data_IF_439651138682
#
_entry.id   IF_439651138682
#
_cell.length_a   1.000
_cell.length_b   1.000
_cell.length_c   1.000
_cell.angle_alpha   90.00
_cell.angle_beta   90.00
_cell.angle_gamma   90.00
#
_symmetry.space_group_name_H-M   'P 1'
#
loop_
_entity.id
_entity.type
_entity.pdbx_description
1 polymer ?
#
# COMPACT_ATOMS: atom_id res chain seq x y z
N UNK A 1 81.42 -29.86 18.33
CA UNK A 1 80.25 -30.13 18.02
C UNK A 1 79.37 -29.25 18.75
N UNK A 2 79.41 -27.71 18.28
CA UNK A 2 78.98 -26.90 18.60
C UNK A 2 77.42 -26.46 17.16
N UNK A 3 76.18 -26.32 18.38
CA UNK A 3 75.37 -25.98 17.50
C UNK A 3 75.18 -24.38 17.56
N UNK A 4 75.19 -23.73 16.87
CA UNK A 4 74.73 -21.48 16.72
C UNK A 4 73.72 -21.49 17.60
N UNK A 5 73.41 -20.38 18.43
CA UNK A 5 72.18 -20.06 18.78
C UNK A 5 71.90 -18.67 17.54
N UNK A 6 70.73 -18.75 16.68
CA UNK A 6 70.02 -18.10 16.47
C UNK A 6 69.13 -16.91 17.65
N UNK A 7 69.74 -15.99 17.40
CA UNK A 7 68.91 -14.75 17.97
C UNK A 7 67.37 -14.52 17.47
N UNK A 8 66.49 -14.54 18.24
CA UNK A 8 65.18 -14.25 18.21
C UNK A 8 65.08 -12.49 18.69
N UNK A 9 65.26 -11.49 17.44
CA UNK A 9 65.03 -10.30 17.21
C UNK A 9 63.22 -10.01 17.98
N UNK A 10 63.01 -9.73 19.36
CA UNK A 10 62.09 -8.84 19.15
C UNK A 10 61.76 -8.13 18.35
N UNK A 11 61.08 -7.80 17.42
CA UNK A 11 60.20 -6.61 16.43
C UNK A 11 59.52 -5.51 17.09
N UNK A 12 60.02 -4.77 18.22
CA UNK A 12 59.91 -3.44 18.72
C UNK A 12 60.04 -2.84 17.89
N UNK A 13 58.54 -1.66 17.73
CA UNK A 13 58.08 -0.43 17.06
C UNK A 13 57.04 -0.66 15.71
N UNK A 14 56.46 -0.99 15.87
CA UNK A 14 55.43 -0.43 14.91
C UNK A 14 53.81 -0.26 15.55
N UNK A 15 54.28 1.24 16.27
CA UNK A 15 53.52 1.99 17.06
C UNK A 15 52.28 2.91 16.03
N UNK A 16 51.28 1.60 15.89
CA UNK A 16 49.93 1.96 16.06
C UNK A 16 49.26 3.73 15.71
N UNK A 17 50.20 4.17 14.82
CA UNK A 17 49.46 5.93 14.70
C UNK A 17 48.59 5.21 13.54
N UNK A 18 46.94 5.10 14.28
CA UNK A 18 45.96 4.96 13.24
C UNK A 18 45.19 6.66 12.96
N UNK A 19 45.43 6.56 11.87
CA UNK A 19 45.16 8.16 11.06
C UNK A 19 44.32 8.65 11.34
N UNK A 20 44.07 9.49 12.47
CA UNK A 20 42.75 10.18 12.96
C UNK A 20 42.38 10.69 11.60
N UNK A 21 41.18 10.57 11.37
CA UNK A 21 40.07 11.20 11.00
C UNK A 21 40.37 11.78 9.39
N UNK A 22 41.53 11.26 9.11
CA UNK A 22 41.57 11.51 7.36
C UNK A 22 40.70 11.40 6.17
N UNK A 23 40.06 12.59 5.58
CA UNK A 23 39.23 12.29 4.92
C UNK A 23 39.19 11.30 3.84
N UNK A 24 38.27 10.99 3.38
CA UNK A 24 38.32 9.55 2.07
C UNK A 24 38.62 10.25 0.92
N UNK A 25 39.73 9.75 -0.04
CA UNK A 25 39.77 10.39 -1.19
C UNK A 25 38.45 10.16 -1.96
N UNK A 26 38.46 11.87 -2.46
CA UNK A 26 37.49 11.98 -3.39
C UNK A 26 37.04 11.17 -4.06
N UNK A 27 37.63 9.98 -5.18
CA UNK A 27 37.69 8.96 -5.77
C UNK A 27 37.02 7.70 -5.37
N UNK A 28 36.69 7.72 -3.60
CA UNK A 28 36.08 6.55 -3.41
C UNK A 28 34.66 7.24 -2.97
N UNK A 29 34.78 8.30 -2.17
CA UNK A 29 33.48 9.02 -1.38
C UNK A 29 32.25 9.17 -2.80
N UNK A 30 32.72 9.73 -4.37
CA UNK A 30 31.84 9.52 -5.03
C UNK A 30 31.02 8.47 -4.99
N UNK A 31 31.14 7.44 -5.95
CA UNK A 31 30.60 5.88 -6.08
C UNK A 31 29.55 5.48 -4.85
N UNK A 32 30.82 5.58 -3.69
CA UNK A 32 29.87 5.35 -2.22
C UNK A 32 28.46 6.51 -2.38
N UNK A 33 28.37 7.34 -2.37
CA UNK A 33 27.52 8.62 -2.43
C UNK A 33 26.36 8.01 -3.18
N UNK A 34 26.68 7.98 -4.52
CA UNK A 34 25.46 7.41 -5.84
C UNK A 34 25.18 6.36 -4.57
N UNK A 35 25.81 5.26 -4.30
CA UNK A 35 25.15 3.58 -3.96
C UNK A 35 24.41 4.04 -2.75
N UNK A 36 24.48 5.19 -1.50
CA UNK A 36 23.61 5.51 -0.92
C UNK A 36 22.31 6.12 -1.35
N UNK A 37 23.07 6.94 -2.57
CA UNK A 37 21.84 7.58 -2.99
C UNK A 37 20.90 6.64 -3.77
N UNK A 38 20.84 5.94 -4.41
CA UNK A 38 20.28 4.94 -4.95
C UNK A 38 19.60 4.50 -4.19
N UNK A 39 20.66 3.50 -3.28
CA UNK A 39 19.43 3.08 -1.78
C UNK A 39 18.73 3.75 -0.83
N UNK A 40 19.01 5.05 -1.08
CA UNK A 40 17.50 6.10 -0.08
C UNK A 40 16.32 6.20 -1.55
N UNK A 41 16.48 6.26 -2.48
CA UNK A 41 15.69 5.93 -3.96
C UNK A 41 14.42 4.68 -3.55
N UNK A 42 15.46 3.94 -3.37
CA UNK A 42 15.36 2.23 -2.98
C UNK A 42 14.13 2.57 -1.85
N UNK A 43 14.47 3.07 -0.65
CA UNK A 43 13.16 2.83 0.49
C UNK A 43 12.15 4.54 0.15
N UNK A 44 12.70 4.63 -0.28
CA UNK A 44 11.64 6.41 -0.64
C UNK A 44 10.63 5.62 -1.90
N UNK A 45 11.17 4.88 -2.49
CA UNK A 45 10.28 4.05 -3.73
C UNK A 45 9.35 2.42 -3.24
N UNK A 46 9.88 2.08 -2.16
CA UNK A 46 9.07 1.30 -1.07
C UNK A 46 8.25 2.17 0.14
N UNK A 47 8.52 3.32 0.13
CA UNK A 47 7.56 3.93 1.01
C UNK A 47 6.43 4.71 0.73
N UNK A 48 6.84 4.58 -1.18
CA UNK A 48 5.48 4.90 -2.20
C UNK A 48 4.50 4.00 -2.26
N UNK A 49 5.01 2.87 -2.32
CA UNK A 49 4.61 1.57 -2.83
C UNK A 49 3.42 1.29 -1.64
N UNK A 50 4.07 1.23 -0.39
CA UNK A 50 3.12 1.36 0.59
C UNK A 50 1.91 2.42 1.40
N UNK A 51 2.52 3.70 1.04
CA UNK A 51 2.03 5.03 1.10
C UNK A 51 0.78 5.40 0.02
N UNK A 52 1.50 5.01 -1.06
CA UNK A 52 0.79 5.80 -2.38
C UNK A 52 1.04 7.35 -2.05
N UNK A 53 2.58 7.58 -1.16
CA UNK A 53 2.69 9.25 -1.28
C UNK A 53 4.45 9.29 -1.44
N UNK A 54 4.71 10.16 -2.29
CA UNK A 54 6.41 9.99 -2.47
C UNK A 54 7.36 10.20 -1.16
N UNK A 55 6.56 11.80 -0.53
CA UNK A 55 7.34 12.49 0.56
C UNK A 55 6.25 12.67 2.01
N UNK A 56 4.62 12.86 1.64
CA UNK A 56 3.90 12.92 2.83
C UNK A 56 4.20 11.37 3.54
N UNK A 57 4.03 10.34 3.16
CA UNK A 57 4.35 9.14 3.59
C UNK A 57 5.47 8.83 5.07
N UNK A 58 6.53 10.36 5.06
CA UNK A 58 7.36 9.77 6.16
C UNK A 58 7.16 11.04 7.19
N UNK A 59 6.40 10.22 8.13
CA UNK A 59 5.85 10.44 9.06
C UNK A 59 6.56 10.24 10.24
N UNK A 60 6.96 11.13 11.08
CA UNK A 60 8.38 11.09 11.86
C UNK A 60 7.57 11.41 13.46
N UNK A 61 6.71 11.15 13.27
CA UNK A 61 5.79 10.81 14.64
C UNK A 61 5.80 9.16 15.08
N UNK A 62 6.18 9.29 16.54
CA UNK A 62 6.42 8.03 17.37
C UNK A 62 5.33 6.90 17.08
N UNK A 63 3.89 7.57 17.18
CA UNK A 63 2.92 6.47 17.21
C UNK A 63 2.82 6.22 15.56
N UNK A 64 3.35 6.50 14.25
CA UNK A 64 3.67 5.89 13.42
C UNK A 64 4.71 4.76 13.39
N UNK A 65 5.89 4.97 14.21
CA UNK A 65 6.61 4.52 14.25
C UNK A 65 6.37 2.86 15.19
N UNK A 66 5.44 3.07 16.03
CA UNK A 66 4.94 1.80 16.88
C UNK A 66 4.26 1.02 16.39
N UNK A 67 3.02 1.74 15.19
CA UNK A 67 2.30 0.74 14.31
C UNK A 67 3.25 -0.03 13.40
N UNK A 68 4.47 0.92 12.70
CA UNK A 68 5.18 0.01 12.01
C UNK A 68 5.54 -1.13 12.44
N UNK A 69 5.95 -0.97 13.90
CA UNK A 69 6.70 -2.32 14.37
C UNK A 69 5.78 -3.23 14.53
N UNK A 70 4.45 -2.91 14.69
CA UNK A 70 3.79 -4.40 15.02
C UNK A 70 2.72 -4.36 13.82
N UNK A 71 2.33 -3.81 12.79
CA UNK A 71 1.73 -4.05 11.93
C UNK A 71 3.11 -5.43 10.66
N UNK A 72 2.62 -6.18 10.94
CA UNK A 72 3.50 -7.48 9.99
C UNK A 72 3.28 -6.66 8.37
N UNK A 73 5.12 -6.74 7.98
CA UNK A 73 5.49 -6.17 6.83
C UNK A 73 4.33 -7.12 5.34
N UNK A 74 3.78 -7.78 6.14
CA UNK A 74 3.06 -9.03 5.32
C UNK A 74 2.03 -7.88 4.59
N UNK A 75 0.74 -7.08 5.46
CA UNK A 75 0.41 -5.85 5.03
C UNK A 75 0.79 -5.35 4.00
N UNK A 76 1.57 -4.91 4.13
CA UNK A 76 2.15 -3.90 2.68
C UNK A 76 2.12 -5.20 1.28
N UNK A 77 1.89 -6.23 0.99
CA UNK A 77 1.49 -7.07 0.46
C UNK A 77 -0.26 -7.24 -0.05
N UNK A 78 -1.04 -7.11 1.01
CA UNK A 78 -2.23 -6.84 1.00
C UNK A 78 -3.27 -5.13 0.32
N UNK A 79 -1.85 -3.96 1.06
CA UNK A 79 -2.76 -2.85 1.29
C UNK A 79 -1.19 -2.03 0.81
N UNK A 80 -1.63 -1.07 0.20
CA UNK A 80 -3.22 -0.61 -0.89
C UNK A 80 -3.07 -1.42 -1.84
N UNK A 81 -2.11 -2.06 -2.52
CA UNK A 81 -2.11 -2.83 -3.72
C UNK A 81 -2.07 -4.01 -3.38
N UNK A 82 -2.99 -5.56 -3.30
CA UNK A 82 -2.96 -6.43 -3.35
C UNK A 82 -2.18 -7.08 -4.30
N UNK A 83 -1.58 -8.02 -3.71
CA UNK A 83 -0.44 -8.94 -5.12
C UNK A 83 -1.56 -10.00 -5.35
N UNK A 84 -2.68 -9.78 -5.10
CA UNK A 84 -3.62 -11.15 -5.64
C UNK A 84 -4.39 -10.32 -6.98
N UNK A 85 -4.43 -8.83 -6.61
CA UNK A 85 -5.43 -8.35 -7.77
C UNK A 85 -4.05 -7.64 -9.12
N UNK A 86 -2.87 -7.43 -8.63
CA UNK A 86 -1.95 -7.07 -9.03
C UNK A 86 -0.92 -7.97 -9.10
N UNK A 87 -0.35 -8.98 -9.80
CA UNK A 87 0.32 -10.32 -9.13
C UNK A 87 1.61 -9.73 -9.91
N UNK A 88 1.80 -8.79 -10.75
CA UNK A 88 3.11 -7.78 -11.02
C UNK A 88 3.71 -7.08 -9.85
N UNK A 89 2.66 -7.23 -8.89
CA UNK A 89 3.52 -6.50 -6.99
C UNK A 89 4.25 -7.15 -6.82
N UNK A 90 4.26 -9.03 -7.19
CA UNK A 90 5.18 -9.99 -5.97
C UNK A 90 6.37 -9.68 -7.00
N UNK A 91 6.54 -9.77 -8.25
CA UNK A 91 7.93 -8.94 -8.55
C UNK A 91 8.48 -7.57 -7.94
N UNK A 92 7.42 -6.78 -8.00
CA UNK A 92 8.12 -5.32 -8.17
C UNK A 92 8.41 -5.29 -6.86
N UNK A 93 8.01 -5.63 -5.81
CA UNK A 93 7.77 -5.32 -4.12
C UNK A 93 9.18 -6.73 -3.91
N UNK A 94 9.16 -7.91 -4.35
CA UNK A 94 10.30 -8.68 -4.33
C UNK A 94 11.90 -8.08 -4.59
N UNK A 95 11.59 -7.31 -5.88
CA UNK A 95 12.84 -6.54 -6.09
C UNK A 95 13.25 -5.54 -5.53
N UNK A 96 12.47 -5.01 -4.72
CA UNK A 96 12.81 -3.83 -4.33
C UNK A 96 13.22 -4.47 -2.36
N UNK A 97 12.56 -5.30 -2.19
CA UNK A 97 12.60 -6.01 -0.88
C UNK A 97 14.27 -6.44 -0.84
N UNK A 98 14.62 -7.19 -1.96
CA UNK A 98 16.06 -7.88 -2.70
C UNK A 98 16.70 -6.76 -2.63
N UNK A 99 16.49 -5.70 -3.02
CA UNK A 99 17.67 -4.44 -2.88
C UNK A 99 17.98 -3.68 -1.66
N UNK A 100 16.53 -3.90 -0.76
CA UNK A 100 16.82 -3.58 0.38
C UNK A 100 17.52 -3.72 1.55
N UNK A 101 17.53 -5.46 1.44
CA UNK A 101 18.11 -7.00 2.39
C UNK A 101 19.81 -6.82 1.39
N UNK A 102 19.77 -7.11 0.33
CA UNK A 102 21.23 -6.93 -0.48
C UNK A 102 22.05 -5.81 -0.59
N UNK A 103 21.98 -4.47 -0.63
CA UNK A 103 22.69 -3.56 -0.51
C UNK A 103 23.27 -3.34 0.92
N UNK A 104 22.97 -2.93 1.87
CA UNK A 104 23.40 -3.02 3.48
C UNK A 104 24.88 -4.27 3.28
N UNK A 105 24.16 -5.44 3.00
CA UNK A 105 25.12 -6.33 3.11
C UNK A 105 26.05 -6.57 2.20
N UNK A 106 25.82 -6.49 1.47
CA UNK A 106 27.13 -6.43 0.04
C UNK A 106 28.17 -5.45 0.67
N UNK A 107 27.92 -4.29 0.86
CA UNK A 107 28.46 -3.18 1.26
C UNK A 107 29.06 -3.20 2.82
N UNK A 108 28.89 -4.07 3.70
CA UNK A 108 29.61 -4.09 4.62
C UNK A 108 30.24 -5.79 4.11
N UNK A 109 29.87 -6.49 3.66
CA UNK A 109 31.08 -7.68 3.11
C UNK A 109 32.19 -7.21 2.40
N UNK A 110 31.80 -6.12 1.39
CA UNK A 110 33.05 -5.79 0.46
C UNK A 110 33.67 -4.40 0.95
N UNK A 111 33.05 -3.51 1.39
CA UNK A 111 33.65 -2.19 1.98
C UNK A 111 33.63 -2.29 3.41
N UNK A 112 33.22 -1.00 4.24
CA UNK A 112 32.60 -0.87 5.90
C UNK A 112 31.96 -1.31 6.03
N UNK A 113 31.68 -1.88 7.58
CA UNK A 113 30.90 -1.58 8.50
C UNK A 113 29.81 -0.30 8.66
N UNK A 114 30.19 0.36 8.40
CA UNK A 114 29.99 1.41 8.66
C UNK A 114 28.80 2.25 7.66
N UNK A 115 29.35 1.96 6.57
CA UNK A 115 28.27 2.38 5.68
C UNK A 115 27.09 1.22 5.95
N UNK A 116 27.68 0.22 5.59
CA UNK A 116 26.36 -0.74 6.21
C UNK A 116 25.22 -0.61 7.04
N UNK A 117 25.75 0.02 7.90
CA UNK A 117 24.78 0.25 9.34
C UNK A 117 23.97 1.45 8.94
N UNK A 118 24.79 2.71 8.77
CA UNK A 118 24.13 3.90 8.20
C UNK A 118 23.40 3.54 6.34
N UNK A 119 23.63 2.59 6.00
CA UNK A 119 21.99 2.10 4.96
C UNK A 119 21.16 1.43 5.86
N UNK A 120 21.23 0.43 6.46
CA UNK A 120 20.25 0.27 7.64
C UNK A 120 19.34 0.87 7.83
N UNK A 121 20.10 2.00 8.71
CA UNK A 121 19.34 3.32 9.69
C UNK A 121 18.42 3.93 8.36
N UNK A 122 18.78 3.78 6.82
CA UNK A 122 17.86 4.69 6.19
C UNK A 122 16.62 3.57 6.18
N UNK A 123 17.01 2.60 6.14
CA UNK A 123 16.16 1.56 6.37
C UNK A 123 14.88 2.05 7.19
N UNK A 124 15.14 2.00 8.29
CA UNK A 124 14.79 2.46 9.68
C UNK A 124 13.58 3.91 9.55
N UNK A 125 14.62 4.54 9.24
CA UNK A 125 13.99 5.73 8.85
C UNK A 125 12.76 6.16 7.81
N UNK A 126 13.89 6.02 6.27
CA UNK A 126 13.08 5.95 5.25
C UNK A 126 11.88 5.51 4.67
N UNK A 127 12.43 3.89 4.83
CA UNK A 127 11.81 3.11 4.50
C UNK A 127 10.60 2.06 5.37
N UNK A 128 10.70 3.11 6.78
CA UNK A 128 9.64 2.83 7.53
C UNK A 128 9.53 1.36 8.13
N UNK A 129 10.54 0.82 8.31
CA UNK A 129 10.56 -0.41 8.30
C UNK A 129 11.82 -1.13 9.19
N UNK A 130 11.51 -0.63 10.53
CA UNK A 130 12.56 -0.81 11.83
C UNK A 130 12.78 -2.22 11.94
N UNK A 131 11.99 -2.96 12.06
CA UNK A 131 11.96 -4.53 12.48
C UNK A 131 13.08 -5.22 11.13
N UNK A 132 12.69 -5.12 9.89
CA UNK A 132 13.32 -5.09 8.84
C UNK A 132 14.73 -5.01 9.29
N UNK A 133 15.12 -3.53 8.97
CA UNK A 133 16.55 -2.64 9.72
C UNK A 133 17.48 -3.67 10.51
N UNK A 134 16.64 -3.94 11.57
CA UNK A 134 17.31 -5.24 12.93
C UNK A 134 17.78 -6.38 12.40
N UNK A 135 17.03 -6.44 11.82
CA UNK A 135 17.52 -8.30 11.08
C UNK A 135 18.39 -7.53 9.99
N UNK A 136 18.37 -6.77 8.90
CA UNK A 136 19.36 -6.91 7.99
C UNK A 136 20.96 -6.05 8.63
N UNK A 137 20.83 -5.31 9.70
CA UNK A 137 22.03 -5.21 10.81
C UNK A 137 22.48 -6.51 11.38
N UNK A 138 21.97 -6.85 11.90
CA UNK A 138 22.11 -8.61 12.53
C UNK A 138 22.53 -9.17 11.29
N UNK A 139 22.25 -9.63 10.28
CA UNK A 139 22.74 -10.35 8.91
C UNK A 139 24.14 -9.40 8.48
N UNK A 140 24.39 -8.06 8.67
CA UNK A 140 25.71 -7.40 8.32
C UNK A 140 26.35 -7.82 8.76
N UNK A 141 26.40 -7.44 10.57
CA UNK A 141 27.06 -7.85 11.37
C UNK A 141 27.77 -9.76 11.35
N UNK A 142 26.73 -10.46 11.32
CA UNK A 142 27.02 -11.77 11.07
C UNK A 142 28.01 -12.26 9.84
N UNK A 143 27.73 -11.95 8.48
CA UNK A 143 28.42 -11.90 7.23
C UNK A 143 29.84 -11.41 7.50
N UNK A 144 30.14 -9.94 8.57
CA UNK A 144 31.59 -9.42 8.12
C UNK A 144 32.38 -10.28 9.38
N UNK A 145 31.50 -10.84 10.56
CA UNK A 145 32.12 -11.30 11.99
C UNK A 145 32.77 -12.83 11.04
N UNK A 146 32.20 -13.44 10.11
CA UNK A 146 32.58 -14.94 9.54
C UNK A 146 34.33 -14.92 9.06
N UNK A 147 35.06 -15.42 8.75
CA UNK A 147 36.12 -16.00 8.36
C UNK A 147 35.85 -15.86 7.13
N UNK A 148 34.58 -16.26 6.43
CA UNK A 148 34.37 -16.80 5.39
C UNK A 148 34.29 -15.42 4.12
N UNK A 149 33.87 -13.91 4.98
CA UNK A 149 34.15 -12.99 3.77
C UNK A 149 35.25 -12.81 3.17
N UNK A 150 36.09 -13.20 3.29
CA UNK A 150 37.22 -13.40 2.36
C UNK A 150 37.56 -14.34 1.91
N UNK A 151 37.41 -15.70 1.97
CA UNK A 151 37.34 -17.04 1.30
C UNK A 151 36.09 -17.27 0.36
N UNK A 152 35.47 -16.96 0.88
CA UNK A 152 33.67 -17.85 0.32
C UNK A 152 32.69 -16.15 0.74
N UNK A 153 32.67 -15.27 -0.29
CA UNK A 153 32.08 -14.13 -0.10
C UNK A 153 30.73 -14.25 -0.65
N UNK A 154 30.37 -15.18 -1.25
CA UNK A 154 28.74 -15.94 -1.43
C UNK A 154 28.26 -16.31 -0.30
N UNK A 155 29.29 -17.34 0.46
CA UNK A 155 28.60 -18.11 2.01
C UNK A 155 28.26 -16.96 2.83
N UNK A 156 29.37 -16.10 2.59
CA UNK A 156 29.11 -15.08 4.15
C UNK A 156 27.76 -14.24 3.74
N UNK A 157 27.41 -13.96 2.37
CA UNK A 157 26.45 -13.39 2.20
C UNK A 157 25.17 -13.79 2.12
N UNK A 158 25.27 -15.45 2.13
CA UNK A 158 24.03 -16.05 1.82
C UNK A 158 23.75 -16.39 3.64
N UNK A 159 24.45 -16.49 4.55
CA UNK A 159 24.92 -16.34 6.42
C UNK A 159 24.50 -15.30 6.62
N UNK A 160 24.67 -14.12 6.10
CA UNK A 160 23.80 -12.95 6.14
C UNK A 160 22.43 -12.37 5.89
N UNK A 161 22.03 -13.35 4.65
CA UNK A 161 20.47 -13.30 4.50
C UNK A 161 19.83 -13.82 5.38
N UNK A 162 20.55 -14.96 6.00
CA UNK A 162 19.24 -15.88 6.97
C UNK A 162 18.34 -15.13 7.78
N UNK A 163 18.57 -13.58 8.92
CA UNK A 163 18.17 -12.96 9.69
C UNK A 163 16.92 -12.15 9.26
N UNK A 164 17.47 -12.01 7.96
CA UNK A 164 16.16 -11.14 7.10
C UNK A 164 15.20 -12.29 6.17
N UNK A 165 15.93 -13.42 5.95
CA UNK A 165 14.77 -14.32 5.75
C UNK A 165 13.63 -14.95 6.61
N UNK A 166 14.81 -15.02 7.97
CA UNK A 166 13.63 -15.53 8.63
C UNK A 166 12.72 -14.65 9.06
N UNK A 167 12.92 -13.14 9.47
CA UNK A 167 11.99 -11.99 9.62
C UNK A 167 10.61 -12.44 8.74
N UNK A 168 11.50 -12.29 7.49
CA UNK A 168 9.80 -12.16 6.06
C UNK A 168 9.20 -13.03 6.23
N UNK A 169 9.69 -14.47 6.66
CA UNK A 169 9.37 -16.07 6.74
C UNK A 169 8.19 -15.36 7.42
N UNK A 170 9.01 -15.32 9.03
CA UNK A 170 7.95 -15.39 10.32
C UNK A 170 6.55 -14.31 10.28
N UNK A 171 7.06 -13.23 9.91
CA UNK A 171 6.06 -12.04 9.52
C UNK A 171 4.73 -12.12 8.43
N UNK A 172 5.27 -13.19 7.51
CA UNK A 172 4.38 -13.52 6.31
C UNK A 172 3.27 -14.03 7.02
N UNK A 173 3.45 -15.43 7.93
CA UNK A 173 2.30 -16.47 8.28
C UNK A 173 1.69 -15.51 9.44
N UNK A 174 2.03 -14.18 10.25
CA UNK A 174 1.06 -13.25 11.17
C UNK A 174 -0.09 -12.99 10.42
N UNK A 175 -0.16 -12.55 9.01
CA UNK A 175 -1.07 -12.04 8.27
C UNK A 175 -2.14 -13.10 8.33
N UNK A 176 -2.14 -14.47 8.58
CA UNK A 176 -2.85 -15.43 7.73
C UNK A 176 -4.52 -15.75 8.50
N UNK A 177 -4.95 -15.43 9.08
CA UNK A 177 -6.03 -15.70 10.17
C UNK A 177 -7.12 -15.26 9.04
N UNK A 178 -7.17 -14.80 7.96
CA UNK A 178 -8.81 -14.88 7.04
C UNK A 178 -9.29 -15.55 6.61
N UNK A 179 -10.23 -16.52 7.47
CA UNK A 179 -11.12 -17.58 7.67
C UNK A 179 -11.43 -18.12 6.27
N UNK A 180 -11.79 -17.08 5.11
CA UNK A 180 -11.85 -17.32 4.07
C UNK A 180 -11.22 -17.78 2.47
N UNK A 181 -10.23 -17.50 2.91
CA UNK A 181 -8.98 -17.77 1.56
C UNK A 181 -8.83 -19.12 1.36
N UNK A 182 -8.79 -19.61 0.13
CA UNK A 182 -8.54 -20.46 -0.64
C UNK A 182 -7.27 -21.15 -0.38
N UNK A 183 -6.86 -22.56 -0.26
CA UNK A 183 -5.40 -23.53 0.43
C UNK A 183 -4.23 -22.85 -0.36
N UNK A 184 -4.46 -22.97 -2.20
CA UNK A 184 -3.68 -22.10 -2.89
C UNK A 184 -3.28 -20.69 -2.39
N UNK A 185 -4.28 -20.07 -2.86
CA UNK A 185 -4.07 -18.72 -2.03
C UNK A 185 -3.20 -17.96 -0.96
N UNK A 186 -2.86 -19.22 -0.36
CA UNK A 186 -2.43 -18.47 1.04
C UNK A 186 -0.70 -18.57 0.50
N UNK A 187 -0.59 -19.04 -0.11
CA UNK A 187 1.05 -19.67 -0.79
C UNK A 187 1.33 -17.87 -1.28
N UNK A 188 0.24 -17.45 -2.40
CA UNK A 188 1.06 -16.34 -3.33
C UNK A 188 1.55 -15.17 -2.31
N UNK A 189 0.97 -14.74 -1.17
CA UNK A 189 1.44 -13.65 -0.57
C UNK A 189 2.95 -13.80 0.03
N UNK A 190 3.59 -15.38 0.22
CA UNK A 190 5.03 -15.21 -0.02
C UNK A 190 5.76 -15.34 -1.26
N UNK A 191 5.58 -15.16 -2.34
CA UNK A 191 6.08 -15.07 -3.64
C UNK A 191 6.63 -13.46 -3.38
N UNK A 192 6.65 -12.56 -3.37
CA UNK A 192 7.37 -11.58 -3.18
C UNK A 192 8.95 -12.06 -2.75
N UNK A 193 8.86 -12.50 -0.95
CA UNK A 193 9.65 -12.93 -0.48
C UNK A 193 10.93 -14.23 -1.19
N UNK A 194 10.34 -14.93 -2.04
CA UNK A 194 10.71 -15.74 -2.83
C UNK A 194 11.67 -15.06 -3.79
N UNK A 195 10.71 -13.82 -4.48
CA UNK A 195 11.50 -13.07 -5.53
C UNK A 195 12.63 -12.53 -4.70
N UNK A 196 12.41 -11.72 -3.40
CA UNK A 196 13.92 -11.03 -2.72
C UNK A 196 14.57 -11.50 -2.75
N UNK A 197 14.69 -12.92 -1.97
CA UNK A 197 15.87 -13.94 -2.49
C UNK A 197 16.58 -14.66 -3.07
N UNK A 198 15.63 -14.55 -4.50
CA UNK A 198 16.25 -14.85 -5.48
C UNK A 198 17.16 -13.83 -5.91
N UNK A 199 16.23 -12.84 -6.03
CA UNK A 199 17.17 -11.32 -6.53
C UNK A 199 18.53 -10.82 -5.84
N UNK A 200 18.38 -11.12 -4.23
CA UNK A 200 19.41 -11.04 -3.48
C UNK A 200 20.63 -11.74 -3.52
N UNK A 201 20.41 -13.41 -4.18
CA UNK A 201 21.57 -14.28 -4.47
C UNK A 201 21.69 -14.10 -6.08
N UNK A 202 21.17 -13.60 -7.07
CA UNK A 202 21.16 -13.04 -8.19
C UNK A 202 22.26 -11.78 -8.49
N UNK A 203 21.93 -10.96 -7.68
CA UNK A 203 22.47 -9.50 -7.55
C UNK A 203 24.26 -9.69 -6.89
N UNK A 204 24.04 -10.15 -5.48
CA UNK A 204 25.02 -10.67 -5.27
C UNK A 204 26.48 -11.17 -6.42
N UNK A 205 25.62 -12.36 -6.80
CA UNK A 205 26.88 -13.35 -7.97
C UNK A 205 27.25 -12.41 -9.06
N UNK A 206 25.98 -11.29 -9.49
CA UNK A 206 26.61 -10.58 -10.85
C UNK A 206 27.47 -9.18 -10.07
N UNK A 207 27.45 -9.18 -8.81
CA UNK A 207 28.02 -8.17 -8.05
C UNK A 207 29.62 -8.80 -7.93
N UNK A 208 29.93 -10.04 -7.55
CA UNK A 208 30.93 -10.76 -7.34
C UNK A 208 31.57 -11.03 -8.40
N UNK A 209 31.48 -11.95 -9.11
CA UNK A 209 31.61 -11.94 -10.89
C UNK A 209 31.69 -10.91 -11.21
N UNK A 210 31.35 -9.82 -11.87
CA UNK A 210 32.06 -8.32 -12.09
C UNK A 210 33.10 -7.89 -11.18
N UNK A 211 33.09 -8.14 -10.08
CA UNK A 211 34.65 -7.33 -8.99
C UNK A 211 35.65 -8.48 -9.97
N UNK A 212 35.99 -9.81 -10.15
CA UNK A 212 36.32 -10.52 -10.34
C UNK A 212 37.10 -10.18 -11.25
N UNK A 213 36.22 -10.23 -12.59
CA UNK A 213 36.37 -9.74 -14.15
C UNK A 213 37.51 -7.97 -14.13
N UNK A 214 36.68 -6.92 -13.86
CA UNK A 214 36.95 -5.74 -14.10
C UNK A 214 37.83 -5.26 -12.76
N UNK A 215 37.95 -6.23 -11.90
CA UNK A 215 38.56 -5.45 -10.36
C UNK A 215 38.48 -4.15 -9.70
N UNK A 216 37.30 -3.76 -10.40
CA UNK A 216 36.62 -2.47 -9.60
C UNK A 216 36.18 -2.50 -8.45
N UNK A 217 36.85 -1.95 -7.58
CA UNK A 217 36.45 -2.57 -6.75
C UNK A 217 34.74 -1.91 -6.25
N UNK A 218 34.54 -0.47 -6.12
CA UNK A 218 33.36 -0.01 -5.64
C UNK A 218 32.22 0.22 -6.48
N UNK A 219 33.01 0.29 -7.79
CA UNK A 219 32.09 0.70 -9.08
C UNK A 219 31.39 -0.14 -9.53
N UNK A 220 31.41 -1.05 -8.99
CA UNK A 220 30.48 -2.09 -9.76
C UNK A 220 28.91 -2.19 -8.59
N UNK A 221 29.34 -2.34 -7.69
CA UNK A 221 28.05 -2.41 -6.88
C UNK A 221 27.02 -1.62 -7.50
N UNK A 222 27.20 -0.15 -7.38
CA UNK A 222 26.34 0.96 -8.49
C UNK A 222 25.56 0.58 -9.26
N UNK A 223 26.21 0.53 -10.36
CA UNK A 223 25.33 0.11 -11.58
C UNK A 223 24.41 -1.05 -11.23
N UNK A 224 24.86 -2.13 -10.37
CA UNK A 224 24.08 -3.38 -10.50
C UNK A 224 22.87 -3.09 -9.33
N UNK A 225 22.97 -2.34 -8.46
CA UNK A 225 21.79 -1.82 -7.27
C UNK A 225 20.82 -0.57 -8.09
N UNK A 226 21.39 -0.11 -9.30
CA UNK A 226 20.64 0.85 -9.97
C UNK A 226 19.80 -0.05 -11.04
N UNK A 227 20.29 -0.64 -11.73
CA UNK A 227 19.62 -2.04 -12.45
C UNK A 227 18.90 -2.52 -11.78
N UNK A 228 18.71 -3.30 -10.67
CA UNK A 228 17.50 -3.69 -9.58
C UNK A 228 16.75 -2.71 -9.05
N UNK A 229 16.66 -1.55 -9.29
CA UNK A 229 15.75 -0.38 -8.62
C UNK A 229 15.40 0.24 -9.91
N UNK A 230 16.08 0.12 -11.09
CA UNK A 230 14.99 1.03 -12.24
C UNK A 230 13.84 0.00 -12.92
N UNK A 231 14.53 -1.64 -12.53
CA UNK A 231 13.73 -2.29 -13.26
C UNK A 231 12.33 -2.72 -12.58
N UNK A 232 12.16 -2.44 -11.22
CA UNK A 232 10.59 -2.98 -10.46
C UNK A 232 10.14 -1.47 -10.66
N UNK A 233 10.75 -0.06 -11.11
CA UNK A 233 10.25 1.31 -11.11
C UNK A 233 9.54 1.43 -12.42
N UNK A 234 10.17 0.87 -13.53
CA UNK A 234 9.58 0.53 -15.06
C UNK A 234 8.86 -0.31 -15.04
N UNK A 235 8.56 -1.84 -14.60
CA UNK A 235 7.76 -2.19 -13.74
C UNK A 235 6.23 -1.83 -13.18
N UNK A 236 6.82 -1.24 -12.10
CA UNK A 236 5.42 -0.47 -11.74
C UNK A 236 4.79 0.41 -12.68
N UNK A 237 5.60 1.11 -13.30
CA UNK A 237 4.96 2.27 -14.28
C UNK A 237 4.46 1.78 -15.07
N UNK A 238 4.86 0.86 -15.98
CA UNK A 238 4.18 0.31 -16.94
C UNK A 238 2.75 -0.75 -17.28
N UNK A 239 2.49 -1.35 -15.50
CA UNK A 239 2.05 -2.55 -15.45
C UNK A 239 0.70 -2.48 -14.55
N UNK A 240 1.36 -1.23 -13.61
CA UNK A 240 0.36 -0.91 -12.54
C UNK A 240 -0.10 0.39 -12.53
N UNK A 241 0.77 1.52 -12.38
CA UNK A 241 1.00 2.69 -12.79
C UNK A 241 0.84 3.80 -11.10
N UNK A 242 0.74 4.61 -11.54
CA UNK A 242 0.61 5.54 -10.42
C UNK A 242 -0.87 6.09 -9.58
N UNK A 243 -1.98 6.08 -10.95
CA UNK A 243 -3.50 6.00 -10.85
C UNK A 243 -3.74 4.85 -10.28
N UNK A 244 -3.54 3.64 -10.44
CA UNK A 244 -4.06 2.66 -9.52
C UNK A 244 -3.67 2.02 -8.50
N UNK A 245 -2.20 2.60 -7.91
CA UNK A 245 -1.41 2.93 -6.37
C UNK A 245 -2.59 4.11 -5.48
N UNK A 246 -2.79 5.01 -5.86
CA UNK A 246 -3.64 6.39 -5.74
C UNK A 246 -5.04 6.12 -5.31
N UNK A 247 -5.81 5.38 -6.07
CA UNK A 247 -6.96 4.33 -6.59
C UNK A 247 -6.99 3.41 -5.12
N UNK A 248 -6.41 2.67 -5.50
CA UNK A 248 -6.43 1.39 -4.29
C UNK A 248 -6.09 2.47 -3.12
N UNK A 249 -5.38 3.26 -2.51
CA UNK A 249 -5.35 3.87 -1.50
C UNK A 249 -6.57 4.65 -1.00
N UNK A 250 -7.20 5.34 -2.05
CA UNK A 250 -8.38 5.88 -1.66
C UNK A 250 -9.63 4.90 -1.52
N UNK A 251 -9.59 3.76 -2.54
CA UNK A 251 -10.30 2.23 -2.28
C UNK A 251 -10.35 1.98 -0.50
N UNK A 252 -8.94 1.80 -0.23
CA UNK A 252 -8.83 1.36 0.75
C UNK A 252 -8.86 1.88 2.17
N UNK A 253 -9.39 3.20 2.24
CA UNK A 253 -9.71 3.73 3.49
C UNK A 253 -11.46 3.61 3.21
N UNK A 254 -12.03 2.92 2.64
CA UNK A 254 -13.45 2.37 3.00
C UNK A 254 -13.65 0.64 3.35
N UNK A 255 -14.71 1.07 3.84
CA UNK A 255 -15.26 0.08 4.80
C UNK A 255 -15.65 -1.06 3.82
N UNK A 256 -14.83 -1.60 2.89
CA UNK A 256 -15.62 -2.22 1.54
C UNK A 256 -17.03 -2.25 1.10
N UNK A 257 -17.47 -3.10 -0.06
CA UNK A 257 -18.55 -2.74 -0.68
C UNK A 257 -19.35 -2.08 -0.74
N UNK A 258 -20.36 -1.24 -0.35
CA UNK A 258 -21.20 -0.09 -0.16
C UNK A 258 -21.26 0.81 1.20
N UNK A 259 -20.28 0.17 1.77
CA UNK A 259 -20.29 1.26 2.75
C UNK A 259 -18.49 2.07 2.96
N UNK A 260 -19.08 3.35 3.29
CA UNK A 260 -17.27 4.09 3.65
C UNK A 260 -16.89 3.67 4.51
N UNK A 261 -17.42 4.04 5.85
CA UNK A 261 -16.98 3.74 7.30
C UNK A 261 -17.48 2.85 7.87
N UNK A 262 -16.70 2.02 8.34
CA UNK A 262 -16.78 0.73 9.54
C UNK A 262 -17.99 1.44 10.98
N UNK A 263 -18.97 0.64 11.10
CA UNK A 263 -19.66 0.61 11.94
C UNK A 263 -19.02 0.61 13.49
N UNK A 264 -19.04 1.33 14.34
CA UNK A 264 -17.93 1.01 15.17
C UNK A 264 -19.15 1.37 16.70
N UNK A 265 -18.90 0.65 17.72
CA UNK A 265 -19.41 0.70 19.00
C UNK A 265 -19.14 2.05 20.03
N UNK A 266 -19.91 2.86 20.26
CA UNK A 266 -19.98 4.30 20.68
C UNK A 266 -18.75 4.59 21.78
N UNK A 267 -18.66 3.68 22.85
CA UNK A 267 -18.13 2.96 23.89
C UNK A 267 -16.76 2.78 23.54
N UNK A 268 -16.60 1.97 22.67
CA UNK A 268 -15.26 1.65 22.31
C UNK A 268 -14.68 2.75 21.18
N UNK A 269 -15.29 3.50 20.13
CA UNK A 269 -14.99 4.84 19.82
C UNK A 269 -14.63 5.57 20.77
N UNK A 270 -15.59 6.09 22.09
CA UNK A 270 -14.83 7.13 23.04
C UNK A 270 -13.86 6.86 23.91
N UNK A 271 -13.51 5.31 23.99
CA UNK A 271 -12.72 4.97 24.89
C UNK A 271 -11.27 4.99 24.35
N UNK A 272 -11.38 4.60 22.85
CA UNK A 272 -10.11 5.08 21.92
C UNK A 272 -9.97 6.69 21.83
N UNK A 273 -10.72 7.64 22.15
CA UNK A 273 -10.37 8.64 21.69
C UNK A 273 -10.29 9.21 22.80
N UNK A 274 -10.42 9.08 24.38
CA UNK A 274 -10.94 9.54 25.77
C UNK A 274 -11.77 10.49 25.86
N UNK A 275 -13.44 9.95 25.11
CA UNK A 275 -14.26 10.65 25.28
C UNK A 275 -15.49 10.04 26.27
N UNK A 276 -14.50 9.32 27.21
CA UNK A 276 -15.78 8.38 28.38
C UNK A 276 -16.03 9.17 29.26
N UNK A 277 -16.22 10.23 29.32
CA UNK A 277 -16.60 11.06 30.20
C UNK A 277 -17.92 12.50 29.56
N UNK A 278 -18.06 12.42 28.16
CA UNK A 278 -18.61 13.12 27.33
C UNK A 278 -20.35 12.94 27.58
N UNK A 279 -21.18 13.91 28.09
CA UNK A 279 -22.69 13.61 27.60
C UNK A 279 -22.86 12.78 25.88
N UNK A 280 -24.12 12.11 25.99
CA UNK A 280 -24.01 11.67 24.37
C UNK A 280 -24.31 13.29 23.69
N UNK A 281 -25.00 13.77 23.92
CA UNK A 281 -25.01 15.24 22.75
C UNK A 281 -23.65 15.58 22.45
N UNK A 282 -23.01 15.89 23.76
CA UNK A 282 -21.40 16.10 23.40
C UNK A 282 -20.43 15.33 22.75
N UNK A 283 -21.15 13.53 22.63
CA UNK A 283 -20.40 12.31 22.28
C UNK A 283 -21.17 12.87 20.36
N UNK A 284 -22.19 12.86 20.58
CA UNK A 284 -22.62 13.24 19.00
C UNK A 284 -22.12 14.10 18.27
N UNK A 285 -22.31 15.08 19.00
CA UNK A 285 -21.23 16.23 18.21
C UNK A 285 -20.21 16.10 17.40
N UNK A 286 -19.10 15.12 18.71
CA UNK A 286 -17.43 14.77 18.37
C UNK A 286 -17.89 13.71 17.18
N UNK A 287 -18.76 12.64 16.95
CA UNK A 287 -19.00 11.92 16.18
C UNK A 287 -19.10 12.44 14.45
N UNK A 288 -19.83 13.70 14.71
CA UNK A 288 -20.54 14.28 13.55
C UNK A 288 -19.34 15.64 13.50
N UNK A 289 -18.27 15.89 14.20
CA UNK A 289 -17.19 16.65 13.70
C UNK A 289 -16.04 15.36 12.89
N UNK A 290 -15.82 14.30 13.78
CA UNK A 290 -15.44 13.31 13.01
C UNK A 290 -15.40 12.84 11.57
N UNK A 291 -16.76 12.65 11.35
CA UNK A 291 -17.67 11.90 10.21
C UNK A 291 -16.72 13.29 9.24
N UNK A 292 -17.42 14.40 9.60
CA UNK A 292 -17.23 15.53 8.62
C UNK A 292 -15.98 16.01 8.14
N UNK A 293 -15.06 15.68 9.15
CA UNK A 293 -13.19 16.06 8.70
C UNK A 293 -13.03 14.54 8.04
N UNK A 294 -13.40 13.34 8.04
CA UNK A 294 -13.32 12.28 7.51
C UNK A 294 -13.77 11.95 6.24
N UNK A 295 -14.82 12.74 6.28
CA UNK A 295 -15.43 12.90 4.67
C UNK A 295 -14.84 13.86 4.17
N UNK A 296 -14.36 15.07 4.64
CA UNK A 296 -13.36 16.53 3.70
C UNK A 296 -12.31 15.55 3.15
N UNK A 297 -11.41 14.92 4.02
CA UNK A 297 -10.02 14.44 3.51
C UNK A 297 -10.76 13.21 2.44
N UNK A 298 -11.50 12.47 2.41
CA UNK A 298 -11.75 12.01 1.33
C UNK A 298 -12.23 12.61 -0.01
N UNK A 299 -13.53 13.28 0.39
CA UNK A 299 -13.43 14.33 -1.06
C UNK A 299 -12.31 14.83 -1.50
N UNK A 300 -10.91 15.56 -0.86
CA UNK A 300 -9.84 16.08 -0.99
C UNK A 300 -9.20 15.21 -1.88
N UNK A 301 -8.93 14.37 -1.41
CA UNK A 301 -8.26 12.72 -2.32
C UNK A 301 -9.06 12.45 -3.51
N UNK A 302 -10.23 12.43 -3.03
CA UNK A 302 -10.96 12.34 -4.63
C UNK A 302 -11.01 13.07 -5.82
N UNK A 303 -10.67 14.50 -5.27
CA UNK A 303 -10.36 15.76 -6.35
C UNK A 303 -9.14 15.62 -6.68
N UNK A 304 -8.40 15.56 -5.99
CA UNK A 304 -6.31 15.62 -6.01
C UNK A 304 -6.53 14.50 -7.18
N UNK A 305 -7.21 13.14 -7.00
CA UNK A 305 -6.83 12.25 -8.06
C UNK A 305 -7.67 12.47 -9.16
N UNK A 306 -8.97 12.96 -9.21
CA UNK A 306 -9.35 13.42 -11.00
C UNK A 306 -8.54 14.65 -11.23
N UNK A 307 -7.75 15.40 -10.84
CA UNK A 307 -7.26 16.57 -11.40
C UNK A 307 -6.04 16.09 -11.72
N UNK A 308 -5.19 15.12 -10.65
CA UNK A 308 -3.90 14.48 -11.42
C UNK A 308 -4.24 13.58 -12.46
N UNK A 309 -5.24 12.45 -12.93
CA UNK A 309 -5.56 11.43 -13.68
C UNK A 309 -6.77 11.80 -14.46
N UNK A 310 -7.05 12.94 -14.58
CA UNK A 310 -8.66 12.75 -15.81
C UNK A 310 -8.74 11.90 -16.38
N UNK A 311 -7.78 11.05 -17.45
CA UNK A 311 -8.22 10.42 -18.32
C UNK A 311 -7.99 8.78 -17.84
N UNK A 312 -7.91 8.41 -16.35
CA UNK A 312 -7.73 7.44 -15.80
C UNK A 312 -9.22 6.67 -16.19
N UNK A 313 -9.22 5.31 -15.82
CA UNK A 313 -10.37 4.16 -16.64
C UNK A 313 -10.91 4.08 -14.85
N UNK A 314 -10.07 4.93 -14.10
CA UNK A 314 -10.98 5.04 -12.39
C UNK A 314 -11.73 6.13 -12.21
N UNK A 315 -11.66 6.79 -13.24
CA UNK A 315 -12.47 8.07 -12.74
C UNK A 315 -13.86 7.82 -11.97
N UNK A 316 -14.52 6.79 -12.79
CA UNK A 316 -15.68 6.50 -12.40
C UNK A 316 -16.32 6.17 -10.92
N UNK A 317 -15.12 5.05 -10.69
CA UNK A 317 -15.19 4.81 -9.00
C UNK A 317 -15.17 5.50 -8.12
N UNK A 318 -14.01 6.62 -8.80
CA UNK A 318 -13.41 7.72 -7.63
C UNK A 318 -14.37 9.00 -7.80
N UNK A 319 -15.28 9.54 -8.78
CA UNK A 319 -16.37 9.96 -8.82
C UNK A 319 -17.54 9.41 -7.92
N UNK A 320 -17.83 8.51 -8.19
CA UNK A 320 -18.89 7.44 -7.34
C UNK A 320 -18.21 7.76 -5.74
N UNK A 321 -17.43 7.40 -5.28
CA UNK A 321 -16.37 7.36 -4.18
C UNK A 321 -17.37 8.83 -3.33
N UNK A 322 -16.59 10.10 -4.43
CA UNK A 322 -16.50 11.20 -3.92
C UNK A 322 -18.33 11.61 -3.54
N UNK A 323 -19.21 11.38 -4.31
CA UNK A 323 -20.31 11.13 -4.71
C UNK A 323 -20.99 10.89 -3.45
N UNK A 324 -20.80 9.51 -2.83
CA UNK A 324 -21.30 8.89 -2.08
C UNK A 324 -20.52 9.25 -0.72
N UNK A 325 -19.61 9.97 -0.61
CA UNK A 325 -19.10 10.68 0.78
C UNK A 325 -19.75 11.79 0.82
N UNK A 326 -19.69 12.90 -0.33
CA UNK A 326 -20.62 13.67 0.20
C UNK A 326 -22.08 13.50 0.24
N UNK A 327 -22.76 12.20 0.77
CA UNK A 327 -24.01 11.78 0.74
C UNK A 327 -24.15 11.55 2.29
N UNK A 328 -23.07 11.06 2.90
CA UNK A 328 -22.83 10.41 4.32
C UNK A 328 -23.89 10.87 5.32
N UNK A 329 -24.38 10.19 6.10
CA UNK A 329 -25.05 10.95 7.15
C UNK A 329 -24.98 10.08 8.52
N UNK A 330 -25.09 10.62 9.79
CA UNK A 330 -25.03 9.44 11.03
C UNK A 330 -26.52 9.46 10.74
N UNK A 331 -26.31 7.55 11.13
CA UNK A 331 -27.69 6.80 11.54
C UNK A 331 -27.69 7.05 12.71
N UNK A 332 -29.44 7.79 13.27
CA UNK A 332 -29.38 8.81 14.70
C UNK A 332 -30.04 7.88 15.45
N UNK A 333 -30.93 6.72 14.52
CA UNK A 333 -31.45 5.67 15.16
C UNK A 333 -30.44 4.77 15.71
N UNK A 334 -29.17 4.32 15.06
CA UNK A 334 -28.31 3.36 15.89
C UNK A 334 -27.20 3.86 16.58
N UNK A 335 -27.10 5.16 16.44
CA UNK A 335 -26.68 5.64 17.29
C UNK A 335 -26.96 5.86 18.90
N UNK A 336 -28.48 6.30 18.96
CA UNK A 336 -29.00 6.00 20.15
C UNK A 336 -29.11 4.56 20.77
N UNK A 337 -28.41 3.94 19.83
CA UNK A 337 -28.57 2.28 20.60
C UNK A 337 -27.37 1.21 21.17
N UNK A 338 -26.31 3.41 20.44
CA UNK A 338 -24.78 2.83 20.78
C UNK A 338 -23.92 2.33 19.87
N UNK A 339 -24.54 2.65 18.62
CA UNK A 339 -23.49 1.93 17.49
C UNK A 339 -24.07 3.01 16.65
N UNK A 340 -22.30 3.62 16.32
CA UNK A 340 -21.74 4.59 15.51
C UNK A 340 -21.94 3.59 13.96
N UNK A 341 -22.97 4.35 12.63
CA UNK A 341 -22.94 3.56 11.81
C UNK A 341 -23.51 4.91 11.03
N UNK A 342 -22.70 4.83 9.86
CA UNK A 342 -23.04 5.77 8.82
C UNK A 342 -24.61 5.18 8.19
N UNK A 343 -25.19 5.80 7.04
CA UNK A 343 -26.01 5.65 5.96
C UNK A 343 -26.07 6.56 5.53
N UNK A 344 -26.25 5.85 3.78
CA UNK A 344 -26.01 5.91 2.33
C UNK A 344 -27.36 6.21 1.91
N UNK A 345 -28.43 6.19 2.45
CA UNK A 345 -30.00 5.85 1.96
C UNK A 345 -30.27 6.68 0.89
N UNK A 346 -30.34 7.88 1.65
CA UNK A 346 -30.61 9.22 0.95
C UNK A 346 -29.56 10.47 0.65
N UNK A 347 -29.26 10.60 -1.06
CA UNK A 347 -28.52 11.50 -1.50
C UNK A 347 -28.94 13.00 -0.93
N UNK A 348 -27.75 13.46 -0.71
CA UNK A 348 -27.75 15.07 -0.45
C UNK A 348 -27.81 16.28 -1.55
N UNK A 349 -28.17 17.23 -1.89
CA UNK A 349 -28.28 18.29 -2.65
C UNK A 349 -26.56 18.48 -2.82
N UNK A 350 -25.83 18.45 -1.95
CA UNK A 350 -24.40 19.17 -1.90
C UNK A 350 -23.95 17.89 -3.40
N UNK A 351 -24.23 16.59 -3.20
CA UNK A 351 -23.91 15.53 -4.35
C UNK A 351 -24.19 15.60 -5.52
N UNK A 352 -25.61 16.18 -5.96
CA UNK A 352 -25.93 16.24 -7.39
C UNK A 352 -25.13 16.56 -8.31
N UNK A 353 -24.37 17.43 -8.13
CA UNK A 353 -23.23 18.09 -9.17
C UNK A 353 -22.45 16.76 -9.33
N UNK A 354 -21.90 15.88 -8.43
CA UNK A 354 -20.84 14.92 -8.93
C UNK A 354 -22.15 13.92 -9.45
N UNK A 355 -22.95 13.51 -9.03
CA UNK A 355 -24.17 12.72 -9.44
C UNK A 355 -24.47 13.21 -11.23
N UNK A 356 -24.16 14.11 -11.53
CA UNK A 356 -24.57 14.74 -12.68
C UNK A 356 -23.36 14.37 -13.65
N UNK A 357 -22.31 14.81 -12.90
CA UNK A 357 -21.19 14.86 -13.65
C UNK A 357 -20.75 13.35 -13.85
N UNK A 358 -21.22 12.32 -13.52
CA UNK A 358 -20.71 10.99 -13.85
C UNK A 358 -21.38 10.32 -14.36
N UNK A 359 -23.04 10.26 -14.41
CA UNK A 359 -23.93 9.87 -14.96
C UNK A 359 -23.68 10.63 -17.09
N UNK A 360 -23.37 12.15 -16.94
CA UNK A 360 -23.03 13.04 -18.83
C UNK A 360 -21.73 12.27 -18.72
N UNK A 361 -20.71 12.63 -18.05
CA UNK A 361 -19.37 12.63 -18.61
C UNK A 361 -18.78 11.07 -18.93
N UNK A 362 -19.54 9.96 -18.49
CA UNK A 362 -18.99 8.95 -17.80
C UNK A 362 -20.00 8.06 -18.04
N UNK A 363 -21.16 7.87 -19.19
CA UNK A 363 -22.37 7.35 -19.05
C UNK A 363 -22.30 5.87 -19.54
N UNK A 364 -20.98 5.41 -20.15
CA UNK A 364 -20.73 3.85 -20.66
C UNK A 364 -20.14 3.20 -19.30
N UNK A 365 -19.77 3.90 -18.56
CA UNK A 365 -19.73 3.40 -17.13
C UNK A 365 -20.62 2.73 -16.07
N UNK A 366 -20.33 1.29 -15.41
CA UNK A 366 -21.42 0.73 -14.48
C UNK A 366 -22.07 1.65 -13.67
N UNK A 367 -21.17 3.03 -13.40
CA UNK A 367 -21.40 3.72 -12.60
C UNK A 367 -22.09 5.17 -12.36
N UNK A 368 -22.64 5.07 -13.56
CA UNK A 368 -23.18 5.91 -14.16
C UNK A 368 -24.62 5.17 -13.91
N UNK A 369 -24.98 4.46 -14.19
CA UNK A 369 -26.07 3.61 -13.67
C UNK A 369 -26.62 3.90 -12.02
N UNK A 370 -25.80 3.89 -11.11
CA UNK A 370 -25.91 4.59 -9.97
C UNK A 370 -26.37 5.83 -10.13
N UNK A 371 -25.47 6.63 -10.70
CA UNK A 371 -25.78 7.82 -10.50
C UNK A 371 -27.12 8.31 -10.87
N UNK A 372 -27.87 7.89 -12.04
CA UNK A 372 -28.89 7.95 -12.74
C UNK A 372 -29.58 7.88 -11.64
N UNK A 373 -29.57 6.68 -10.67
CA UNK A 373 -30.71 6.14 -9.76
C UNK A 373 -30.81 7.03 -8.70
N UNK A 374 -29.45 7.85 -7.93
CA UNK A 374 -29.12 8.63 -6.98
C UNK A 374 -30.05 10.34 -7.79
N UNK A 375 -29.76 10.44 -8.87
CA UNK A 375 -30.14 11.76 -9.40
C UNK A 375 -31.92 11.57 -9.60
N UNK A 376 -32.74 10.29 -10.11
CA UNK A 376 -34.08 9.81 -10.08
C UNK A 376 -34.52 10.47 -8.33
N UNK A 377 -34.28 9.44 -7.67
CA UNK A 377 -34.56 9.95 -6.45
C UNK A 377 -34.31 11.54 -5.92
N UNK A 378 -32.97 12.03 -5.90
CA UNK A 378 -33.47 13.42 -5.56
C UNK A 378 -34.48 14.44 -6.43
N UNK A 379 -34.54 13.81 -7.71
CA UNK A 379 -35.94 14.47 -8.22
C UNK A 379 -37.19 13.94 -7.89
N UNK A 380 -37.39 13.07 -7.30
CA UNK A 380 -38.82 12.79 -6.50
C UNK A 380 -39.10 13.55 -5.42
N UNK A 381 -37.79 13.48 -4.62
CA UNK A 381 -37.32 14.37 -3.55
C UNK A 381 -37.96 15.97 -3.79
N UNK A 382 -37.44 16.64 -5.00
CA UNK A 382 -38.10 17.92 -5.47
C UNK A 382 -39.03 18.07 -6.33
N UNK A 383 -40.14 17.15 -6.50
CA UNK A 383 -41.31 16.90 -6.76
C UNK A 383 -41.14 17.24 -8.68
N UNK A 384 -39.64 16.56 -8.64
CA UNK A 384 -39.89 16.11 -10.62
C UNK A 384 -40.13 15.12 -11.06
N UNK A 385 -41.29 14.67 -11.01
CA UNK A 385 -41.82 13.19 -11.54
C UNK A 385 -41.44 12.92 -12.50
N UNK A 386 -41.56 13.85 -13.78
CA UNK A 386 -40.83 13.42 -14.88
C UNK A 386 -39.73 13.32 -14.81
N UNK A 387 -38.73 14.19 -14.38
CA UNK A 387 -37.31 13.63 -14.77
C UNK A 387 -37.03 12.79 -13.89
N UNK A 388 -37.82 12.09 -12.43
CA UNK A 388 -37.75 11.34 -11.79
C UNK A 388 -37.58 9.39 -12.26
N UNK A 389 -38.66 9.84 -13.58
CA UNK A 389 -39.13 8.55 -14.02
C UNK A 389 -37.90 8.29 -14.91
N UNK A 390 -37.64 9.13 -16.08
CA UNK A 390 -36.54 9.72 -16.89
C UNK A 390 -35.47 9.07 -16.30
N UNK A 391 -34.97 9.34 -14.97
CA UNK A 391 -33.68 8.93 -14.73
C UNK A 391 -33.85 7.53 -14.23
N UNK A 392 -34.91 7.22 -12.91
CA UNK A 392 -35.05 5.42 -13.00
C UNK A 392 -35.47 4.59 -13.77
N UNK A 393 -36.21 4.58 -14.65
CA UNK A 393 -36.47 3.67 -15.84
C UNK A 393 -34.80 3.63 -16.43
N UNK A 394 -34.11 4.28 -16.89
CA UNK A 394 -32.73 4.64 -17.31
C UNK A 394 -32.11 3.75 -16.49
N UNK A 395 -32.10 3.65 -15.32
CA UNK A 395 -31.35 3.45 -14.21
C UNK A 395 -32.00 1.75 -13.86
N UNK A 396 -33.02 1.52 -13.78
CA UNK A 396 -33.52 0.33 -13.82
C UNK A 396 -33.10 -0.68 -14.80
N UNK A 397 -32.96 -0.37 -15.96
CA UNK A 397 -32.39 -0.96 -17.65
C UNK A 397 -31.17 -0.90 -17.10
N UNK A 398 -29.95 -0.52 -17.18
CA UNK A 398 -28.90 -0.35 -16.75
C UNK A 398 -28.16 -1.27 -16.38
N UNK A 399 -28.73 -0.86 -14.45
CA UNK A 399 -28.59 -2.20 -13.68
C UNK A 399 -29.13 -3.35 -13.88
N UNK A 400 -29.92 -3.69 -14.49
CA UNK A 400 -29.93 -5.10 -15.06
C UNK A 400 -29.36 -5.66 -15.75
N UNK A 401 -29.10 -4.82 -16.94
CA UNK A 401 -27.87 -5.31 -17.80
C UNK A 401 -26.55 -5.60 -17.11
N UNK A 402 -26.05 -4.70 -15.71
CA UNK A 402 -24.86 -4.92 -14.94
C UNK A 402 -24.87 -6.01 -14.37
N UNK A 403 -26.05 -6.13 -13.89
CA UNK A 403 -25.93 -7.05 -12.49
C UNK A 403 -26.13 -8.24 -13.81
N UNK A 404 -26.45 -8.86 -14.61
CA UNK A 404 -25.99 -9.96 -15.45
C UNK A 404 -24.55 -10.11 -16.06
N UNK A 405 -24.02 -9.35 -16.21
CA UNK A 405 -23.07 -9.16 -16.43
C UNK A 405 -21.44 -9.67 -15.74
N UNK A 406 -21.97 -9.14 -14.48
CA UNK A 406 -21.39 -9.01 -13.16
C UNK A 406 -21.46 -10.64 -12.48
N UNK A 407 -22.19 -11.49 -12.76
CA UNK A 407 -23.04 -12.98 -12.28
C UNK A 407 -21.92 -13.74 -13.01
N UNK A 408 -22.43 -13.43 -14.67
CA UNK A 408 -21.64 -14.54 -15.41
C UNK A 408 -19.71 -13.78 -15.09
N UNK A 409 -19.33 -12.90 -14.76
CA UNK A 409 -17.95 -12.85 -14.45
C UNK A 409 -17.69 -13.34 -13.31
N UNK A 410 -17.91 -13.54 -12.17
CA UNK A 410 -17.98 -14.02 -10.90
C UNK A 410 -17.82 -15.59 -10.83
N UNK A 411 -18.67 -15.98 -12.14
CA UNK A 411 -18.59 -17.54 -12.10
C UNK A 411 -17.82 -17.94 -12.77
N UNK A 412 -16.85 -17.55 -13.66
CA UNK A 412 -15.66 -17.34 -14.20
C UNK A 412 -14.87 -17.30 -13.07
N UNK A 413 -14.69 -16.07 -12.13
CA UNK A 413 -13.58 -15.65 -11.33
C UNK A 413 -13.91 -16.82 -10.06
N UNK A 414 -14.52 -17.70 -9.78
CA UNK A 414 -14.79 -18.75 -8.89
C UNK A 414 -13.80 -19.90 -9.57
N UNK A 415 -13.03 -20.04 -10.47
CA UNK A 415 -11.97 -20.86 -10.86
C UNK A 415 -10.38 -20.18 -11.13
N UNK A 416 -10.60 -19.04 -11.09
CA UNK A 416 -9.33 -18.38 -11.58
C UNK A 416 -8.26 -17.97 -9.78
N UNK A 417 -7.27 -18.47 -9.57
CA UNK A 417 -6.45 -18.05 -8.86
C UNK A 417 -6.01 -16.67 -8.51
N UNK A 418 -5.92 -15.77 -9.31
CA UNK A 418 -5.84 -14.40 -9.25
C UNK A 418 -7.13 -13.57 -9.41
N UNK A 419 -7.90 -12.88 -8.38
CA UNK A 419 -8.75 -12.74 -8.73
C UNK A 419 -8.71 -10.97 -9.38
N UNK A 420 -9.88 -10.39 -10.09
CA UNK A 420 -9.07 -9.27 -10.37
C UNK A 420 -9.74 -8.05 -9.52
N UNK A 421 -9.46 -7.02 -8.96
CA UNK A 421 -9.62 -6.25 -8.06
C UNK A 421 -11.33 -6.08 -8.03
N UNK A 422 -11.49 -6.71 -6.92
CA UNK A 422 -13.65 -6.32 -6.77
C UNK A 422 -13.95 -4.51 -7.36
N UNK A 423 -14.62 -4.27 -8.34
CA UNK A 423 -14.96 -3.50 -8.87
C UNK A 423 -15.68 -2.23 -7.63
N UNK A 424 -15.18 -1.35 -7.53
CA UNK A 424 -15.88 -0.53 -6.43
C UNK A 424 -16.81 0.26 -7.51
N UNK A 425 -18.60 0.41 -6.87
CA UNK A 425 -18.94 -0.53 -5.67
C UNK A 425 -18.78 -1.70 -6.21
N UNK A 426 -19.08 -2.93 -4.79
CA UNK A 426 -19.61 -4.16 -5.05
C UNK A 426 -20.74 -4.73 -5.58
N UNK A 427 -20.96 -5.61 -6.49
CA UNK A 427 -21.82 -5.80 -7.19
C UNK A 427 -22.95 -5.90 -6.21
N UNK A 428 -23.06 -6.16 -4.73
CA UNK A 428 -24.20 -5.92 -4.07
C UNK A 428 -24.59 -4.37 -4.17
N UNK A 429 -24.09 -3.59 -4.21
CA UNK A 429 -24.42 -2.18 -4.66
C UNK A 429 -25.49 -2.05 -5.39
N UNK A 430 -25.09 -3.07 -6.80
CA UNK A 430 -25.56 -2.63 -8.02
C UNK A 430 -27.23 -3.56 -7.50
N UNK A 431 -27.12 -4.37 -7.02
CA UNK A 431 -28.42 -5.30 -6.73
C UNK A 431 -29.13 -4.73 -5.80
N UNK A 432 -29.12 -4.02 -4.56
CA UNK A 432 -29.29 -3.20 -4.40
C UNK A 432 -30.34 -2.35 -4.98
N UNK A 433 -29.48 -0.75 -5.55
CA UNK A 433 -30.04 0.02 -6.42
C UNK A 433 -30.81 -0.34 -7.35
N UNK A 434 -30.45 -1.88 -8.13
CA UNK A 434 -31.65 -2.17 -8.85
C UNK A 434 -33.13 -2.23 -8.08
N UNK A 435 -32.97 -2.91 -6.61
CA UNK A 435 -34.22 -2.86 -6.05
C UNK A 435 -34.77 -1.70 -6.20
N UNK A 436 -34.08 -0.67 -5.50
CA UNK A 436 -34.62 0.38 -4.43
C UNK A 436 -35.02 1.40 -5.91
N UNK A 437 -34.51 1.54 -7.32
CA UNK A 437 -34.89 1.96 -8.49
C UNK A 437 -36.22 1.63 -8.76
N UNK A 438 -36.54 0.08 -8.60
CA UNK A 438 -37.61 -0.54 -9.10
C UNK A 438 -39.10 0.40 -7.95
N UNK A 439 -38.82 0.24 -6.73
CA UNK A 439 -39.17 0.91 -5.87
C UNK A 439 -39.93 1.94 -5.99
N UNK A 440 -38.76 3.30 -6.19
CA UNK A 440 -39.02 4.27 -6.64
C UNK A 440 -39.75 4.54 -7.49
N UNK A 441 -39.47 4.15 -8.87
CA UNK A 441 -39.89 3.61 -9.94
C UNK A 441 -41.88 3.53 -10.22
N UNK A 442 -42.24 2.65 -9.12
CA UNK A 442 -43.39 2.41 -8.69
C UNK A 442 -43.96 4.16 -8.31
N UNK A 443 -43.62 4.08 -7.34
CA UNK A 443 -43.73 5.91 -6.23
C UNK A 443 -44.29 6.89 -7.62
N UNK A 444 -43.05 6.58 -8.27
CA UNK A 444 -42.97 8.01 -9.49
C UNK A 444 -44.51 7.65 -10.24
N UNK A 445 -44.72 6.59 -10.45
CA UNK A 445 -45.76 6.13 -11.07
C UNK A 445 -47.04 6.04 -10.65
N UNK A 446 -47.19 6.24 -9.37
CA UNK A 446 -48.80 6.42 -8.77
C UNK A 446 -48.93 7.73 -8.76
N UNK A 447 -50.20 7.96 -9.23
CA UNK A 447 -51.20 9.03 -9.34
C UNK A 447 -50.99 10.16 -7.64
N UNK A 448 -51.18 9.56 -6.63
CA UNK A 448 -51.09 9.52 -5.14
C UNK A 448 -50.27 11.06 -4.71
N UNK A 449 -50.32 11.31 -3.77
CA UNK A 449 -49.41 12.68 -3.34
C UNK A 449 -48.82 11.81 -2.51
N UNK A 450 -46.66 11.71 -3.09
CA UNK A 450 -46.37 10.97 -1.66
C UNK A 450 -45.50 12.29 -0.42
N UNK A 451 -45.88 11.95 0.48
CA UNK A 451 -45.30 11.74 1.28
C UNK A 451 -43.97 10.75 1.66
N UNK A 452 -42.69 11.88 1.51
CA UNK A 452 -41.43 11.17 1.41
C UNK A 452 -40.96 11.29 2.65
N UNK A 453 -40.49 10.43 3.48
CA UNK A 453 -39.85 10.68 5.29
C UNK A 453 -38.71 11.18 5.17
#
# INVERSE_FOLDING_TARGET
MFMPDELIKPNTDESSHAPAGGALPWRESVPLAICVGVYLAANLFWQYLSSGSWLAGINLSLSSYQQAVVTPIGDIFFHPLSVLTHPWMIAITGLVLGLIVLAPLIVAVKYRLSVGAAMTILTAIVGHAPVLALAVAFGCMLAVRTRLRNDMPMAAIAIGLLPAGLYLYLFSFATGNASSVLPVQRWVPYMPLVVAIVASLVGATVVLAANRLFKLRLRIITPVLLAMLALPVILFYSRVGAAELEYASIADSMAGGCTIFEPTFTDAWAKSNNYNKLSPDQLRKRVLDDMNARRGYIIARCDSFLERFPQSNKCAEVLWIKAQSQSIQLDEAEFRKGTIRYIESTPLPESRETWTRLARDLNDSPQAALADWRLGELALRSGNRTEARRRLTLAAENLNSIIIRQREMRQEEKTRVFRPMQSIPAASCYEQAQIEANRLLNIANSTQPVTMP
#
